data_IF_031303909237
#
_entry.id   IF_031303909237
#
_cell.length_a   1.000
_cell.length_b   1.000
_cell.length_c   1.000
_cell.angle_alpha   90.00
_cell.angle_beta   90.00
_cell.angle_gamma   90.00
#
_symmetry.space_group_name_H-M   'P 1'
#
loop_
_entity.id
_entity.type
_entity.pdbx_description
1 polymer ?
#
# COMPACT_ATOMS: atom_id res chain seq x y z
N UNK A 1 31.89 -23.24 3.96
CA UNK A 1 31.38 -22.43 4.51
C UNK A 1 30.25 -21.50 3.92
N UNK A 2 28.39 -22.11 4.32
CA UNK A 2 27.33 -21.40 3.50
C UNK A 2 27.97 -19.87 3.20
N UNK A 3 28.22 -19.64 1.62
CA UNK A 3 28.03 -18.29 0.98
C UNK A 3 26.41 -17.97 1.80
N UNK A 4 26.71 -16.89 2.51
CA UNK A 4 25.52 -16.21 2.97
C UNK A 4 25.30 -15.21 2.08
N UNK A 5 23.79 -15.39 1.46
CA UNK A 5 22.92 -14.81 0.08
C UNK A 5 22.50 -13.66 0.87
N UNK A 6 23.32 -12.40 1.11
CA UNK A 6 22.77 -11.29 2.01
C UNK A 6 21.60 -11.01 0.67
N UNK A 7 20.52 -10.60 1.60
CA UNK A 7 19.55 -9.96 0.64
C UNK A 7 20.07 -8.57 0.34
N UNK A 8 19.76 -7.94 -1.01
CA UNK A 8 20.44 -6.95 -1.17
C UNK A 8 19.60 -5.44 -0.25
N UNK A 9 18.21 -6.27 0.29
CA UNK A 9 18.19 -4.88 1.11
C UNK A 9 18.51 -5.18 2.73
N UNK A 10 19.21 -5.72 2.97
CA UNK A 10 20.09 -6.06 4.41
C UNK A 10 21.05 -5.02 4.02
N UNK A 11 21.94 -5.18 2.80
CA UNK A 11 22.71 -4.55 2.45
C UNK A 11 22.88 -3.15 2.46
N UNK A 12 21.04 -2.57 2.13
CA UNK A 12 20.79 -0.95 2.09
C UNK A 12 20.46 -0.59 3.41
N UNK A 13 20.00 -1.57 3.99
CA UNK A 13 19.55 -1.39 5.73
C UNK A 13 21.19 -1.06 6.42
N UNK A 14 22.22 -1.91 6.17
CA UNK A 14 23.79 -1.82 6.41
C UNK A 14 24.05 -0.23 6.63
N UNK A 15 24.08 0.20 5.08
CA UNK A 15 24.43 0.92 4.55
C UNK A 15 23.64 2.27 4.89
N UNK A 16 22.52 2.14 5.25
CA UNK A 16 21.96 3.41 6.02
C UNK A 16 21.96 3.83 7.71
N UNK A 17 22.79 2.76 8.17
CA UNK A 17 23.64 2.87 9.75
C UNK A 17 24.49 3.55 9.95
N UNK A 18 25.08 3.63 9.03
CA UNK A 18 26.73 3.73 8.94
C UNK A 18 27.45 5.24 9.56
N UNK A 19 28.04 4.75 10.18
CA UNK A 19 28.85 6.19 10.92
C UNK A 19 29.39 6.93 9.89
N UNK A 20 29.60 8.75 9.61
CA UNK A 20 30.33 8.92 9.15
C UNK A 20 31.72 8.31 8.42
N UNK A 21 32.55 8.22 9.99
CA UNK A 21 33.68 7.54 9.68
C UNK A 21 33.39 6.46 8.90
N UNK A 22 32.62 5.71 9.19
CA UNK A 22 32.28 3.76 8.35
C UNK A 22 31.66 4.48 6.58
N UNK A 23 31.14 5.29 6.27
CA UNK A 23 30.59 6.15 4.93
C UNK A 23 32.28 6.53 4.75
N UNK A 24 33.27 7.20 5.24
CA UNK A 24 34.18 7.50 4.78
C UNK A 24 34.96 6.37 4.29
N UNK A 25 35.29 5.60 5.25
CA UNK A 25 36.36 4.26 5.06
C UNK A 25 35.89 3.53 3.73
N UNK A 26 34.39 3.13 3.83
CA UNK A 26 33.70 2.42 2.51
C UNK A 26 34.32 2.79 1.42
N UNK A 27 34.22 4.18 1.21
CA UNK A 27 34.50 5.24 -0.02
C UNK A 27 35.32 4.62 -0.02
N UNK A 28 36.55 5.12 0.45
CA UNK A 28 37.59 4.58 0.37
C UNK A 28 38.45 3.44 -0.16
N UNK A 29 37.45 2.40 0.42
CA UNK A 29 37.89 0.85 0.26
C UNK A 29 37.54 0.76 -1.48
N UNK A 30 36.15 1.52 -1.92
CA UNK A 30 35.37 1.41 -3.27
C UNK A 30 36.75 2.27 -4.23
N UNK A 31 37.07 2.86 -4.03
CA UNK A 31 38.20 3.16 -4.73
C UNK A 31 39.26 2.39 -5.68
N UNK A 32 39.47 1.19 -5.07
CA UNK A 32 40.21 0.35 -5.06
C UNK A 32 39.81 -0.77 -5.97
N UNK A 33 40.25 -1.29 -7.54
CA UNK A 33 39.75 -2.42 -7.84
C UNK A 33 40.58 -3.70 -7.53
N UNK A 34 41.42 -3.28 -6.53
CA UNK A 34 42.78 -4.82 -5.91
C UNK A 34 42.04 -4.24 -4.60
N UNK A 35 42.24 -5.21 -3.70
CA UNK A 35 42.59 -5.98 -2.48
C UNK A 35 43.57 -4.81 -1.74
N UNK A 36 42.63 -3.68 -0.76
CA UNK A 36 43.28 -2.73 0.20
C UNK A 36 44.24 -2.88 1.14
N UNK A 37 45.06 -2.69 1.43
CA UNK A 37 45.39 -2.88 3.13
C UNK A 37 44.89 -2.14 4.14
N UNK A 38 45.16 -2.10 5.18
CA UNK A 38 44.82 -0.96 6.45
C UNK A 38 45.84 0.20 6.20
N UNK A 39 46.93 -0.52 6.21
CA UNK A 39 48.27 0.77 6.11
C UNK A 39 48.06 1.27 4.78
N UNK A 40 47.65 1.21 3.61
CA UNK A 40 47.18 2.13 2.54
C UNK A 40 45.87 2.92 3.04
N UNK A 41 44.92 2.60 3.28
CA UNK A 41 43.96 3.21 3.91
C UNK A 41 44.17 4.51 4.70
N UNK A 42 44.72 3.94 5.77
CA UNK A 42 45.53 4.58 7.20
C UNK A 42 46.73 5.72 6.61
N UNK A 43 47.37 5.53 5.54
CA UNK A 43 48.02 6.26 4.92
C UNK A 43 47.20 7.63 4.11
N UNK A 44 46.07 7.12 3.14
CA UNK A 44 44.99 7.95 2.44
C UNK A 44 44.12 8.60 3.06
N UNK A 45 43.72 7.67 4.14
CA UNK A 45 42.45 9.16 5.22
C UNK A 45 43.18 9.51 6.16
N UNK A 46 45.15 9.32 6.43
CA UNK A 46 45.84 10.44 7.48
C UNK A 46 45.16 10.03 8.85
N UNK A 47 44.72 8.74 8.84
CA UNK A 47 44.03 7.93 10.05
C UNK A 47 45.07 7.13 10.66
N UNK A 48 45.32 6.95 12.02
CA UNK A 48 45.97 5.83 12.55
C UNK A 48 45.92 4.57 11.79
N UNK A 49 46.00 3.62 11.78
CA UNK A 49 46.04 2.49 11.49
C UNK A 49 45.14 1.38 12.39
N UNK A 50 45.27 1.57 13.89
CA UNK A 50 44.32 1.08 15.06
C UNK A 50 42.76 1.57 14.44
N UNK A 51 42.70 2.87 14.57
CA UNK A 51 41.30 3.16 13.88
C UNK A 51 40.74 3.11 12.60
N UNK A 52 41.23 2.61 11.89
CA UNK A 52 41.42 2.28 10.07
C UNK A 52 40.96 0.53 10.50
N UNK A 53 41.67 -0.21 11.37
CA UNK A 53 41.34 -1.55 11.75
C UNK A 53 39.92 -1.98 12.64
N UNK A 54 39.73 -0.88 13.55
CA UNK A 54 38.45 -1.01 13.82
C UNK A 54 37.29 -0.69 13.14
N UNK A 55 37.85 0.57 12.45
CA UNK A 55 36.21 0.55 11.47
C UNK A 55 36.22 -0.57 10.24
N UNK A 56 37.20 -0.78 9.65
CA UNK A 56 36.56 -1.95 8.40
C UNK A 56 36.52 -3.33 8.82
N UNK A 57 37.23 -3.48 10.35
CA UNK A 57 36.18 -4.80 10.90
C UNK A 57 35.08 -4.58 10.99
N UNK A 58 34.31 -3.42 11.58
CA UNK A 58 32.98 -3.17 11.78
C UNK A 58 32.60 -3.49 10.11
N UNK A 59 32.83 -2.69 9.21
CA UNK A 59 32.12 -3.20 7.92
C UNK A 59 31.96 -4.22 7.26
N UNK A 60 33.14 -5.23 7.80
CA UNK A 60 33.48 -6.62 7.27
C UNK A 60 31.88 -7.35 8.18
N UNK A 61 32.18 -7.03 9.66
CA UNK A 61 31.16 -7.68 10.76
C UNK A 61 29.42 -7.15 9.98
N UNK A 62 29.37 -6.01 8.96
CA UNK A 62 28.13 -5.83 8.12
C UNK A 62 28.45 -6.01 7.26
N UNK A 63 28.49 -7.11 6.26
CA UNK A 63 28.83 -7.63 5.41
C UNK A 63 29.04 -6.67 3.81
N UNK A 64 29.52 -5.27 4.49
CA UNK A 64 29.62 -4.58 3.05
C UNK A 64 31.11 -4.35 2.56
N UNK A 65 32.21 -5.15 3.44
CA UNK A 65 33.58 -5.10 3.00
C UNK A 65 33.92 -6.93 3.02
N UNK A 66 34.53 -7.69 1.92
CA UNK A 66 35.02 -8.81 2.16
C UNK A 66 36.78 -8.70 2.12
N UNK A 67 37.62 -9.63 2.88
CA UNK A 67 38.79 -9.66 3.70
C UNK A 67 39.48 -11.28 3.05
N UNK A 68 40.60 -10.93 2.53
CA UNK A 68 41.49 -12.09 1.69
C UNK A 68 42.90 -11.87 2.40
N UNK A 69 43.76 -12.78 2.01
CA UNK A 69 44.96 -13.12 2.71
C UNK A 69 46.02 -12.74 1.32
N UNK A 70 46.57 -11.31 1.70
CA UNK A 70 47.52 -11.65 -0.28
C UNK A 70 48.71 -12.11 0.35
N UNK A 71 48.81 -12.09 -0.99
CA UNK A 71 50.75 -13.32 -1.38
C UNK A 71 51.58 -12.28 -0.16
N UNK A 72 52.22 -13.27 0.27
CA UNK A 72 53.53 -13.18 0.97
C UNK A 72 54.90 -12.44 0.00
N UNK A 73 54.95 -11.00 0.35
CA UNK A 73 56.20 -10.88 -0.14
C UNK A 73 57.36 -10.28 1.10
N UNK A 74 57.98 -11.76 1.14
CA UNK A 74 58.82 -11.61 2.81
C UNK A 74 58.50 -12.35 3.81
N UNK A 75 59.50 -11.61 4.51
CA UNK A 75 58.98 -12.16 6.39
C UNK A 75 58.20 -11.03 7.12
N UNK A 76 56.95 -12.31 7.04
CA UNK A 76 55.79 -11.39 8.05
C UNK A 76 54.49 -12.41 8.44
N UNK A 77 53.76 -12.21 9.15
CA UNK A 77 52.19 -12.47 8.89
C UNK A 77 51.90 -12.26 7.59
N UNK A 78 51.16 -12.82 6.75
CA UNK A 78 50.02 -12.11 5.49
C UNK A 78 49.43 -10.80 5.92
N UNK A 79 49.58 -9.65 5.22
CA UNK A 79 48.74 -8.74 5.27
C UNK A 79 47.05 -9.16 4.37
N UNK A 80 46.80 -9.20 5.71
CA UNK A 80 44.90 -8.60 4.99
C UNK A 80 44.48 -7.38 4.19
N UNK A 81 44.51 -8.11 3.15
CA UNK A 81 43.32 -6.91 1.66
C UNK A 81 42.06 -7.09 1.98
N UNK A 82 41.28 -5.88 1.51
CA UNK A 82 39.64 -5.58 1.89
C UNK A 82 39.53 -5.25 0.73
N UNK A 83 37.93 -5.30 0.33
CA UNK A 83 37.24 -5.14 -0.88
C UNK A 83 35.81 -5.27 -0.69
N UNK A 84 35.26 -3.94 -1.46
CA UNK A 84 33.97 -3.54 -0.98
C UNK A 84 32.93 -4.72 -1.85
N UNK A 85 32.23 -4.70 -0.94
CA UNK A 85 30.77 -5.85 -1.65
C UNK A 85 29.77 -4.78 -1.61
N UNK A 86 29.90 -3.40 -0.92
CA UNK A 86 28.29 -2.98 -1.32
C UNK A 86 28.67 -2.03 -2.11
N UNK A 87 27.52 -0.74 -2.43
CA UNK A 87 27.67 0.44 -3.13
C UNK A 87 27.90 1.35 -1.91
N UNK A 88 29.17 2.40 -2.01
CA UNK A 88 29.65 3.43 -1.48
C UNK A 88 28.90 4.69 -1.26
N UNK A 89 28.21 5.03 -2.20
CA UNK A 89 27.46 5.87 -2.22
C UNK A 89 26.53 5.80 -1.42
N UNK A 90 26.45 7.06 -0.66
CA UNK A 90 24.89 7.21 -0.13
C UNK A 90 23.89 7.72 -0.42
N UNK A 91 23.69 7.99 -1.49
CA UNK A 91 22.37 8.18 -2.48
C UNK A 91 22.43 7.13 -3.36
N UNK A 92 23.17 6.52 -3.44
CA UNK A 92 22.59 5.00 -4.12
C UNK A 92 21.04 4.69 -3.96
N UNK A 93 20.76 4.27 -2.84
CA UNK A 93 18.89 3.81 -2.70
C UNK A 93 18.46 4.53 -3.04
N UNK A 94 18.49 5.89 -2.99
CA UNK A 94 17.52 6.71 -3.13
C UNK A 94 17.37 6.97 -5.36
N UNK A 95 18.79 7.32 -5.66
CA UNK A 95 18.82 6.13 -7.25
C UNK A 95 18.42 5.29 -7.59
N UNK A 96 18.82 4.32 -7.37
CA UNK A 96 18.15 3.07 -7.70
C UNK A 96 16.80 2.58 -7.65
N UNK A 97 16.20 3.68 -6.70
CA UNK A 97 14.45 3.94 -6.86
C UNK A 97 14.36 4.49 -8.15
N UNK A 98 14.58 6.18 -8.17
CA UNK A 98 14.43 6.92 -8.98
C UNK A 98 14.53 6.07 -10.34
N UNK A 99 15.60 5.59 -10.69
CA UNK A 99 15.87 4.45 -12.16
C UNK A 99 15.16 3.48 -12.07
N UNK A 100 14.60 3.04 -11.41
CA UNK A 100 14.01 1.90 -11.65
C UNK A 100 12.03 2.56 -11.93
N UNK A 101 11.84 3.24 -11.00
CA UNK A 101 10.24 3.95 -11.67
C UNK A 101 10.46 4.47 -12.65
N UNK A 102 11.52 5.40 -13.12
CA UNK A 102 11.44 6.05 -14.24
C UNK A 102 11.78 4.98 -15.66
N UNK A 103 12.60 3.89 -15.86
CA UNK A 103 12.34 2.82 -16.48
C UNK A 103 10.71 2.28 -16.41
N UNK A 104 10.01 2.21 -15.24
CA UNK A 104 8.87 1.51 -15.21
C UNK A 104 8.36 2.44 -16.21
N UNK A 105 8.08 3.63 -15.66
CA UNK A 105 7.20 4.84 -16.46
C UNK A 105 7.96 4.97 -17.56
N UNK A 106 9.10 4.82 -18.45
CA UNK A 106 8.95 4.70 -19.98
C UNK A 106 8.49 3.62 -20.06
N UNK A 107 8.37 2.39 -19.86
CA UNK A 107 8.14 1.37 -20.40
C UNK A 107 6.55 1.29 -20.70
N UNK A 108 5.96 2.11 -19.74
CA UNK A 108 4.01 2.12 -19.40
C UNK A 108 3.54 3.32 -20.88
N UNK A 109 4.47 4.24 -20.98
CA UNK A 109 4.45 5.47 -22.08
C UNK A 109 4.56 4.61 -23.63
N UNK A 110 5.55 3.63 -23.53
CA UNK A 110 5.41 3.02 -24.76
C UNK A 110 4.87 1.80 -25.46
N UNK A 111 4.28 1.23 -24.14
CA UNK A 111 3.41 -0.44 -23.96
C UNK A 111 1.82 -0.35 -23.66
N UNK A 112 1.80 0.63 -23.02
CA UNK A 112 0.49 0.49 -21.99
C UNK A 112 -0.68 1.21 -22.82
N UNK A 113 -2.00 1.00 -23.12
CA UNK A 113 -3.00 0.88 -23.70
C UNK A 113 -3.28 2.70 -23.12
N UNK A 114 -3.68 2.46 -21.51
CA UNK A 114 -3.73 3.90 -21.03
C UNK A 114 -2.38 3.86 -19.92
N UNK A 115 -1.61 4.88 -20.17
CA UNK A 115 -0.12 4.96 -19.47
C UNK A 115 -1.02 5.18 -17.53
N UNK A 116 -1.61 6.47 -18.18
CA UNK A 116 -2.17 7.04 -16.69
C UNK A 116 -2.80 6.20 -15.57
N UNK A 117 -4.25 5.53 -16.70
CA UNK A 117 -4.78 4.42 -15.20
C UNK A 117 -3.84 3.06 -15.00
N UNK A 118 -2.63 3.20 -16.11
CA UNK A 118 -1.57 1.86 -15.39
C UNK A 118 -1.14 2.27 -14.57
N UNK A 119 -0.54 3.61 -14.47
CA UNK A 119 0.52 4.14 -13.42
C UNK A 119 -0.58 4.34 -11.96
N UNK A 120 -1.49 4.69 -12.14
CA UNK A 120 -3.02 4.79 -10.74
C UNK A 120 -3.04 3.44 -10.17
N UNK A 121 -3.03 2.37 -11.11
CA UNK A 121 -3.66 0.78 -10.82
C UNK A 121 -1.86 0.50 -10.00
N UNK A 122 -0.96 0.64 -10.41
CA UNK A 122 0.14 0.38 -9.95
C UNK A 122 0.23 0.51 -8.60
N UNK A 123 0.34 2.18 -8.24
CA UNK A 123 0.22 3.19 -7.33
C UNK A 123 -0.69 2.02 -5.87
N UNK A 124 -2.00 2.33 -6.71
CA UNK A 124 -3.11 1.43 -5.83
C UNK A 124 -3.06 0.38 -5.39
N UNK A 125 -2.47 -0.52 -6.48
CA UNK A 125 -1.85 -2.19 -5.65
C UNK A 125 -0.66 -1.99 -4.85
N UNK A 126 0.35 -0.87 -4.73
CA UNK A 126 1.20 -0.71 -3.85
C UNK A 126 1.14 -0.29 -2.47
N UNK A 127 -0.18 0.70 -2.53
CA UNK A 127 -0.58 1.25 -1.37
C UNK A 127 -1.45 0.12 -0.55
N UNK A 128 -2.25 -0.96 -1.21
CA UNK A 128 -2.86 -1.83 -0.69
C UNK A 128 -1.81 -3.03 -0.07
N UNK A 129 -0.83 -3.15 -0.68
CA UNK A 129 0.13 -4.03 -0.02
C UNK A 129 1.07 -3.51 1.22
N UNK A 130 1.33 -2.22 0.68
CA UNK A 130 1.80 -1.52 2.10
C UNK A 130 1.28 -1.30 3.44
N UNK A 131 -0.24 -1.35 3.33
CA UNK A 131 -0.79 -1.13 4.73
C UNK A 131 -1.16 -2.81 5.12
N UNK A 132 -0.63 -3.82 4.17
CA UNK A 132 -1.19 -5.57 4.74
C UNK A 132 0.20 -5.89 4.78
N UNK A 133 1.42 -5.44 4.94
CA UNK A 133 2.44 -5.31 5.46
C UNK A 133 2.48 -5.38 6.83
N UNK A 134 3.40 -6.14 7.79
CA UNK A 134 3.02 -6.22 8.97
C UNK A 134 4.07 -5.11 9.62
N UNK A 135 5.68 -5.19 9.12
CA UNK A 135 6.37 -4.05 9.32
C UNK A 135 5.67 -2.29 9.58
N UNK A 136 5.43 -2.59 8.07
CA UNK A 136 5.00 -1.00 7.82
C UNK A 136 3.31 -0.74 8.32
N UNK A 137 2.22 -1.62 8.28
CA UNK A 137 1.34 -1.73 9.36
C UNK A 137 1.36 -1.08 10.91
N UNK A 138 2.40 -1.72 11.44
CA UNK A 138 2.70 -0.99 12.97
C UNK A 138 2.98 0.67 12.58
N UNK A 139 2.92 0.98 11.72
CA UNK A 139 2.90 2.42 11.88
C UNK A 139 1.40 3.33 11.58
N UNK A 140 0.55 2.28 11.74
CA UNK A 140 -0.60 3.05 12.02
C UNK A 140 -1.29 2.75 13.01
N UNK A 141 -0.44 2.00 14.13
CA UNK A 141 -0.60 1.37 15.17
C UNK A 141 -0.07 2.80 16.01
N UNK A 142 -0.88 3.98 16.49
CA UNK A 142 -0.47 4.60 16.95
C UNK A 142 -0.18 4.74 18.81
N UNK A 143 0.38 5.23 19.67
CA UNK A 143 0.09 5.06 20.99
C UNK A 143 -1.60 5.51 20.95
N UNK A 144 -1.86 5.20 22.07
CA UNK A 144 -3.28 4.90 22.46
C UNK A 144 -3.74 6.44 23.02
N UNK A 145 -4.38 7.68 21.95
CA UNK A 145 -4.03 8.58 22.61
C UNK A 145 -4.97 8.97 24.00
N UNK A 146 -4.27 9.58 24.54
CA UNK A 146 -5.10 10.18 26.00
C UNK A 146 -5.72 11.04 26.15
N UNK A 147 -6.64 11.73 25.33
CA UNK A 147 -7.41 12.69 24.94
C UNK A 147 -7.88 11.87 23.18
N UNK A 148 -9.39 11.90 24.42
CA UNK A 148 -10.44 11.80 23.29
C UNK A 148 -10.65 12.87 21.84
N UNK A 149 -10.08 12.35 20.66
CA UNK A 149 -10.61 13.19 19.45
C UNK A 149 -12.19 12.94 19.75
N UNK A 150 -13.10 14.05 19.43
CA UNK A 150 -14.49 13.75 19.20
C UNK A 150 -14.55 13.65 17.83
N UNK A 151 -13.74 13.45 16.82
CA UNK A 151 -14.31 12.85 15.77
C UNK A 151 -13.43 11.95 15.14
N UNK A 152 -13.75 10.47 14.73
CA UNK A 152 -13.46 9.28 14.20
C UNK A 152 -12.65 9.72 13.31
N UNK A 153 -12.71 10.08 12.18
CA UNK A 153 -11.88 11.02 10.54
C UNK A 153 -10.75 11.73 11.67
N UNK A 154 -10.46 12.56 12.68
CA UNK A 154 -9.19 13.21 13.04
C UNK A 154 -8.38 12.42 13.33
N UNK A 155 -8.80 11.78 14.25
CA UNK A 155 -8.28 10.00 14.89
C UNK A 155 -7.39 9.65 13.43
N UNK A 156 -8.13 9.30 12.30
CA UNK A 156 -7.32 8.29 11.32
C UNK A 156 -6.69 8.86 11.38
N UNK A 157 -6.78 10.37 10.83
CA UNK A 157 -5.87 11.16 10.30
C UNK A 157 -4.44 11.51 10.67
N UNK A 158 -4.08 11.41 11.77
CA UNK A 158 -2.94 11.54 12.31
C UNK A 158 -1.62 10.24 12.44
N UNK A 159 -2.82 8.85 12.22
CA UNK A 159 -2.24 7.73 12.15
C UNK A 159 -1.52 7.51 10.30
N UNK A 160 -2.34 7.94 9.74
CA UNK A 160 -2.34 8.17 8.39
C UNK A 160 -1.07 9.37 8.03
N UNK A 161 -0.88 10.23 8.90
CA UNK A 161 -0.05 11.11 8.37
C UNK A 161 1.08 10.17 8.84
N UNK A 162 1.79 9.99 9.80
CA UNK A 162 2.41 9.10 10.35
C UNK A 162 2.92 8.30 9.15
N UNK A 163 2.07 6.76 8.20
CA UNK A 163 2.34 6.26 7.54
C UNK A 163 3.22 6.94 6.41
N UNK A 164 2.26 7.68 5.69
CA UNK A 164 2.34 8.38 4.59
C UNK A 164 3.75 9.51 4.72
N UNK A 165 4.42 9.38 6.28
CA UNK A 165 5.45 10.25 6.24
C UNK A 165 6.81 9.04 6.06
N UNK A 166 6.34 7.77 6.79
CA UNK A 166 7.20 6.61 6.49
C UNK A 166 7.25 6.75 5.45
N UNK A 167 6.52 6.11 4.63
CA UNK A 167 6.02 6.16 2.89
C UNK A 167 7.09 7.33 2.27
N UNK A 168 7.57 7.99 2.29
CA UNK A 168 8.32 9.59 1.66
C UNK A 168 7.45 10.42 1.52
N UNK A 169 6.26 10.30 1.56
CA UNK A 169 5.21 11.70 0.87
C UNK A 169 5.55 12.44 1.91
N UNK A 170 6.38 12.74 2.77
CA UNK A 170 6.46 14.21 3.76
C UNK A 170 5.44 15.10 4.08
N UNK A 171 4.59 13.61 4.46
CA UNK A 171 2.79 14.20 4.94
C UNK A 171 3.05 15.03 6.45
N UNK A 172 2.12 16.49 6.79
CA UNK A 172 1.84 16.92 7.32
C UNK A 172 0.52 17.76 7.36
N UNK A 173 0.01 17.67 8.89
CA UNK A 173 -1.58 17.78 8.48
C UNK A 173 -1.55 19.40 8.28
N UNK A 174 -2.91 19.74 7.52
CA UNK A 174 -3.11 21.01 7.46
C UNK A 174 -3.77 22.06 8.90
N UNK A 175 -3.13 23.16 8.65
CA UNK A 175 -3.05 24.40 10.15
C UNK A 175 -4.63 24.64 10.83
N UNK A 176 -5.67 24.20 9.54
CA UNK A 176 -7.05 24.88 10.46
C UNK A 176 -7.84 23.42 10.08
N UNK A 177 -7.66 22.44 9.45
CA UNK A 177 -8.37 21.09 8.76
C UNK A 177 -8.21 19.86 9.42
N UNK A 178 -8.12 19.22 10.62
CA UNK A 178 -7.90 18.38 11.24
C UNK A 178 -8.04 17.10 10.35
N UNK A 179 -8.62 17.14 9.48
CA UNK A 179 -8.80 15.91 8.77
C UNK A 179 -8.53 15.98 7.16
N UNK A 180 -7.80 17.09 7.15
CA UNK A 180 -6.99 17.41 6.04
C UNK A 180 -5.69 17.33 6.11
N UNK A 181 -4.70 16.56 5.03
CA UNK A 181 -2.91 16.27 5.09
C UNK A 181 -2.48 17.07 3.58
N UNK A 182 -1.49 17.74 4.19
CA UNK A 182 -0.18 17.94 3.04
C UNK A 182 1.05 16.66 2.63
N UNK A 183 1.00 16.72 1.49
CA UNK A 183 1.62 15.82 0.91
C UNK A 183 2.83 16.54 0.63
N UNK A 184 4.46 16.89 0.93
CA UNK A 184 5.09 17.81 0.33
C UNK A 184 6.30 16.99 -0.66
N UNK A 185 5.86 15.71 -0.69
CA UNK A 185 6.98 15.21 -1.44
C UNK A 185 6.32 13.84 -1.97
N UNK A 186 6.86 13.52 -3.19
CA UNK A 186 6.69 12.77 -4.07
C UNK A 186 7.51 11.29 -4.26
N UNK A 187 8.23 10.28 -4.10
CA UNK A 187 8.88 9.55 -4.02
C UNK A 187 9.36 8.98 -5.08
N UNK A 188 8.46 9.31 -6.29
CA UNK A 188 8.99 8.45 -7.05
C UNK A 188 8.68 9.51 -8.57
N UNK A 189 9.46 10.43 -8.44
CA UNK A 189 9.85 11.56 -9.32
C UNK A 189 10.62 12.60 -8.35
N UNK A 190 11.36 13.56 -9.79
CA UNK A 190 12.53 14.81 -9.14
C UNK A 190 11.45 15.81 -9.10
N UNK A 191 11.30 16.22 -7.89
CA UNK A 191 10.77 17.73 -7.83
C UNK A 191 11.33 18.54 -8.59
N UNK A 192 12.06 18.71 -9.31
CA UNK A 192 12.40 19.91 -10.58
C UNK A 192 11.85 19.66 -11.72
N UNK A 193 11.19 18.38 -11.78
CA UNK A 193 10.83 17.66 -13.17
C UNK A 193 9.72 16.57 -12.71
N UNK A 194 9.20 17.31 -12.44
CA UNK A 194 7.17 16.09 -11.92
C UNK A 194 7.42 15.66 -13.38
N UNK A 195 7.22 13.84 -13.05
CA UNK A 195 6.61 13.17 -14.21
C UNK A 195 4.82 12.78 -13.71
N UNK A 196 4.17 13.30 -15.18
CA UNK A 196 2.87 13.03 -14.94
C UNK A 196 2.34 11.69 -14.24
N UNK A 197 3.03 10.35 -14.55
CA UNK A 197 2.72 8.87 -14.20
C UNK A 197 3.13 9.23 -13.18
N UNK A 198 3.96 9.36 -12.57
CA UNK A 198 5.06 9.38 -11.25
C UNK A 198 3.87 10.11 -10.24
N UNK A 199 3.27 10.94 -10.75
CA UNK A 199 2.16 11.59 -9.82
C UNK A 199 0.75 11.09 -9.34
N UNK A 200 0.50 10.55 -10.91
CA UNK A 200 -1.05 9.36 -11.05
C UNK A 200 -0.43 8.47 -9.94
N UNK A 201 0.77 7.62 -9.92
CA UNK A 201 1.08 6.58 -9.39
C UNK A 201 1.04 7.00 -7.97
N UNK A 202 1.50 8.46 -7.47
CA UNK A 202 1.56 8.90 -6.48
C UNK A 202 -0.56 8.47 -5.71
N UNK A 203 -1.28 9.44 -6.74
CA UNK A 203 -2.59 9.29 -6.16
C UNK A 203 -3.06 7.78 -6.19
N UNK A 204 -2.64 7.34 -7.04
CA UNK A 204 -3.67 5.58 -6.59
C UNK A 204 -3.00 5.41 -5.44
N UNK A 205 -1.52 4.93 -5.12
CA UNK A 205 -1.12 4.80 -4.10
C UNK A 205 -1.44 5.29 -2.85
N UNK A 206 -1.83 6.87 -2.21
CA UNK A 206 -1.98 7.53 -1.01
C UNK A 206 -3.81 7.04 -1.35
N UNK A 207 -4.69 7.21 -1.96
CA UNK A 207 -5.84 6.83 -2.03
C UNK A 207 -6.24 5.64 -1.40
N UNK A 208 -5.68 4.35 -1.98
CA UNK A 208 -5.62 3.48 -1.48
C UNK A 208 -5.02 2.99 -0.03
N UNK A 209 -4.23 3.27 0.23
CA UNK A 209 -3.52 3.56 1.42
C UNK A 209 -4.44 3.54 2.30
N UNK A 210 -4.79 5.25 2.40
CA UNK A 210 -6.44 5.58 3.27
C UNK A 210 -7.24 5.00 2.94
N UNK A 211 -7.85 4.35 2.09
CA UNK A 211 -9.01 3.51 2.33
C UNK A 211 -8.46 2.16 2.90
N UNK A 212 -7.59 1.58 2.39
CA UNK A 212 -7.09 0.66 3.75
C UNK A 212 -7.05 0.37 5.10
N UNK A 213 -6.90 1.40 5.19
CA UNK A 213 -5.89 1.58 7.17
C UNK A 213 -7.00 2.80 7.45
N UNK A 214 -8.23 2.92 6.73
CA UNK A 214 -9.78 3.69 7.45
C UNK A 214 -10.98 2.61 7.30
N UNK A 215 -10.88 2.03 6.49
CA UNK A 215 -12.46 0.96 5.48
C UNK A 215 -13.31 1.91 4.87
N UNK A 216 -14.16 1.54 4.82
CA UNK A 216 -14.95 1.82 3.43
C UNK A 216 -15.86 3.32 3.83
N UNK A 217 -15.84 3.59 5.22
CA UNK A 217 -16.62 4.84 5.69
C UNK A 217 -15.65 5.94 5.66
N UNK A 218 -14.72 6.40 5.00
CA UNK A 218 -13.76 7.17 4.87
C UNK A 218 -13.39 7.48 3.42
N UNK A 219 -13.82 8.61 2.49
CA UNK A 219 -13.41 8.99 1.32
C UNK A 219 -12.51 9.64 1.16
N UNK A 220 -11.68 9.98 0.28
CA UNK A 220 -10.53 10.44 -0.36
C UNK A 220 -10.69 11.23 -0.93
N UNK A 221 -10.38 12.73 -0.77
CA UNK A 221 -10.39 13.80 -1.67
C UNK A 221 -8.49 14.05 -1.98
N UNK A 222 -8.28 13.66 -3.51
CA UNK A 222 -7.13 14.20 -3.28
C UNK A 222 -7.08 15.50 -4.52
N UNK A 223 -6.42 16.47 -3.90
CA UNK A 223 -6.17 17.31 -4.80
C UNK A 223 -4.98 17.65 -5.14
N UNK A 224 -4.14 17.76 -6.05
CA UNK A 224 -2.78 18.54 -6.59
C UNK A 224 -2.57 19.63 -6.12
N UNK A 225 -1.70 20.94 -5.87
CA UNK A 225 -1.65 21.63 -5.65
C UNK A 225 -1.47 22.43 -7.51
N UNK A 226 -1.55 23.06 -7.96
CA UNK A 226 -1.67 24.08 -9.31
C UNK A 226 -0.40 24.34 -9.49
N UNK A 227 0.04 24.99 -8.97
CA UNK A 227 1.42 25.89 -8.91
C UNK A 227 2.60 24.78 -8.72
N UNK A 228 2.55 23.73 -7.63
CA UNK A 228 3.27 22.28 -7.52
C UNK A 228 2.99 21.06 -7.69
N UNK A 229 2.79 20.65 -8.83
CA UNK A 229 1.92 19.20 -8.58
C UNK A 229 2.68 18.17 -7.93
N UNK A 230 3.85 18.54 -7.02
CA UNK A 230 4.28 17.60 -6.13
C UNK A 230 3.70 17.91 -4.74
N UNK A 231 3.00 18.91 -4.66
CA UNK A 231 2.26 18.77 -3.32
C UNK A 231 1.52 18.69 -3.57
N UNK A 232 0.11 17.38 -2.45
CA UNK A 232 -0.89 17.63 -3.17
C UNK A 232 -1.98 17.34 -1.26
N UNK A 233 -2.89 18.11 -1.73
CA UNK A 233 -3.81 17.90 -0.39
C UNK A 233 -4.54 16.62 -0.40
N UNK A 234 -4.68 16.31 0.57
CA UNK A 234 -5.92 15.21 0.72
C UNK A 234 -6.70 14.96 1.81
N UNK A 235 -7.83 15.17 1.72
CA UNK A 235 -8.89 15.78 2.51
C UNK A 235 -9.62 14.46 2.91
N UNK A 236 -9.99 13.81 4.08
CA UNK A 236 -10.49 12.64 4.79
C UNK A 236 -11.84 13.29 4.87
N UNK A 237 -12.85 12.41 4.12
CA UNK A 237 -14.14 12.86 3.99
C UNK A 237 -14.42 11.75 5.24
N UNK A 238 -15.38 12.39 5.87
CA UNK A 238 -16.54 10.83 6.20
C UNK A 238 -16.76 10.53 5.38
N UNK A 239 -16.67 9.10 5.21
CA UNK A 239 -17.27 8.38 3.72
C UNK A 239 -18.78 9.08 4.38
N UNK A 240 -19.49 9.21 3.56
CA UNK A 240 -20.88 8.89 4.20
C UNK A 240 -20.88 7.42 3.58
N UNK A 241 -20.54 6.95 4.63
CA UNK A 241 -20.43 5.56 5.09
C UNK A 241 -21.01 4.21 4.52
N UNK A 242 -21.18 4.39 2.74
CA UNK A 242 -22.36 4.41 1.93
C UNK A 242 -22.86 5.17 2.76
N UNK A 243 -23.31 6.89 2.58
CA UNK A 243 -24.40 6.90 2.08
C UNK A 243 -24.80 5.64 1.16
N UNK A 244 -25.84 5.11 1.47
CA UNK A 244 -26.69 3.97 1.06
C UNK A 244 -26.51 4.28 -0.45
N UNK A 245 -25.66 4.01 -1.62
CA UNK A 245 -25.35 4.24 -2.46
C UNK A 245 -26.77 4.55 -3.42
N UNK A 246 -27.42 5.55 -3.30
CA UNK A 246 -28.90 5.70 -3.65
C UNK A 246 -29.34 5.37 -4.68
N UNK A 247 -28.77 4.52 -5.86
CA UNK A 247 -29.43 3.59 -6.36
C UNK A 247 -30.25 2.38 -4.83
N UNK A 248 -30.90 3.09 -4.34
CA UNK A 248 -31.59 2.13 -3.15
C UNK A 248 -32.43 1.32 -3.63
N UNK A 249 -31.61 0.10 -4.57
CA UNK A 249 -32.04 -1.24 -4.83
C UNK A 249 -32.05 -2.46 -4.44
N UNK A 250 -33.55 -2.61 -3.96
CA UNK A 250 -33.70 -3.92 -3.14
C UNK A 250 -33.09 -4.75 -3.98
N UNK A 251 -32.12 -5.71 -3.78
CA UNK A 251 -31.79 -7.11 -4.62
C UNK A 251 -32.45 -8.79 -4.07
N UNK A 252 -32.82 -9.28 -5.20
CA UNK A 252 -33.26 -10.71 -5.05
C UNK A 252 -32.66 -11.30 -5.24
N UNK A 253 -31.83 -12.85 -4.69
CA UNK A 253 -31.62 -13.80 -5.25
C UNK A 253 -32.26 -14.70 -5.13
N UNK A 254 -32.60 -15.84 -6.43
CA UNK A 254 -33.44 -17.14 -6.36
C UNK A 254 -32.96 -18.21 -6.76
N UNK A 255 -32.93 -19.26 -5.74
CA UNK A 255 -32.09 -20.46 -5.84
C UNK A 255 -33.02 -21.40 -6.42
N UNK A 256 -32.27 -22.53 -6.79
CA UNK A 256 -33.16 -24.06 -7.32
C UNK A 256 -34.27 -23.12 -8.32
N UNK A 257 -35.34 -23.65 -7.61
CA UNK A 257 -36.65 -23.89 -8.33
C UNK A 257 -37.51 -22.16 -8.50
N UNK A 258 -36.43 -21.60 -7.27
CA UNK A 258 -36.97 -20.21 -7.47
C UNK A 258 -36.67 -19.56 -8.52
N UNK A 259 -35.44 -19.76 -9.62
CA UNK A 259 -34.68 -19.01 -10.40
C UNK A 259 -35.12 -19.78 -11.77
N UNK A 260 -35.22 -21.27 -11.73
CA UNK A 260 -36.34 -22.00 -12.78
C UNK A 260 -37.18 -20.97 -13.01
N UNK A 261 -38.06 -20.77 -12.11
CA UNK A 261 -39.63 -19.96 -12.20
C UNK A 261 -39.52 -18.71 -12.72
N UNK A 262 -38.41 -17.89 -12.33
CA UNK A 262 -38.40 -16.53 -12.88
C UNK A 262 -37.12 -15.88 -13.93
N UNK A 263 -36.65 -17.73 -14.38
CA UNK A 263 -35.56 -17.45 -15.41
C UNK A 263 -34.76 -16.39 -15.33
N UNK A 264 -33.99 -16.11 -14.24
CA UNK A 264 -32.58 -15.72 -13.86
C UNK A 264 -32.58 -15.86 -12.30
N UNK A 265 -31.19 -15.83 -11.62
CA UNK A 265 -30.49 -16.05 -10.57
C UNK A 265 -30.58 -14.91 -9.50
N UNK A 266 -31.04 -13.70 -10.07
CA UNK A 266 -30.67 -12.35 -9.25
C UNK A 266 -31.77 -11.37 -10.37
N UNK A 267 -32.56 -10.17 -9.46
CA UNK A 267 -33.36 -9.77 -10.10
C UNK A 267 -32.87 -8.24 -8.98
N UNK A 268 -33.20 -7.12 -9.64
CA UNK A 268 -32.94 -5.58 -8.91
C UNK A 268 -34.27 -4.45 -9.10
N UNK A 269 -34.42 -4.09 -7.79
CA UNK A 269 -36.03 -3.14 -7.83
C UNK A 269 -35.01 -1.67 -7.95
N UNK A 270 -35.19 -0.69 -8.08
CA UNK A 270 -35.13 0.79 -7.93
C UNK A 270 -35.97 0.98 -6.88
N UNK A 271 -35.24 1.94 -5.69
CA UNK A 271 -35.75 2.32 -4.65
C UNK A 271 -37.79 2.60 -4.97
N UNK A 272 -37.80 3.68 -6.02
CA UNK A 272 -39.06 4.08 -6.96
C UNK A 272 -40.11 3.26 -7.02
N UNK A 273 -39.69 2.18 -7.10
CA UNK A 273 -40.92 1.18 -7.74
C UNK A 273 -40.46 -0.19 -6.34
N UNK A 274 -39.48 -0.12 -5.80
CA UNK A 274 -39.27 -1.83 -4.59
C UNK A 274 -40.21 -1.56 -3.54
N UNK A 275 -41.04 -2.94 -3.50
CA UNK A 275 -41.83 -3.25 -2.81
C UNK A 275 -41.42 -3.21 -1.26
N UNK A 276 -42.69 -2.40 -0.45
CA UNK A 276 -42.44 -2.00 1.12
C UNK A 276 -41.96 -3.23 2.09
N UNK A 277 -42.91 -4.65 1.57
CA UNK A 277 -42.96 -5.42 2.42
C UNK A 277 -42.29 -6.77 1.33
N UNK A 278 -41.95 -7.56 2.39
CA UNK A 278 -42.04 -9.38 1.30
C UNK A 278 -42.91 -9.85 1.03
N UNK A 279 -44.30 -9.22 1.82
CA UNK A 279 -45.42 -9.83 0.82
C UNK A 279 -45.76 -8.89 -0.27
N UNK A 280 -45.78 -7.67 0.08
CA UNK A 280 -45.64 -6.95 -1.36
C UNK A 280 -44.60 -7.73 -2.92
N UNK A 281 -43.29 -7.55 -2.32
CA UNK A 281 -42.27 -8.28 -3.55
C UNK A 281 -43.16 -9.97 -3.65
N UNK A 282 -43.75 -10.56 -3.03
CA UNK A 282 -44.15 -11.71 -3.34
C UNK A 282 -44.97 -11.63 -4.75
N UNK A 283 -45.58 -11.00 -4.06
CA UNK A 283 -47.10 -10.79 -5.04
C UNK A 283 -46.93 -10.26 -6.50
N UNK A 284 -46.05 -9.40 -6.38
CA UNK A 284 -45.35 -8.57 -7.75
C UNK A 284 -44.84 -9.87 -8.43
N UNK A 285 -43.78 -9.96 -7.81
CA UNK A 285 -43.15 -11.23 -8.61
C UNK A 285 -44.23 -12.82 -9.03
N UNK A 286 -45.28 -12.66 -8.11
CA UNK A 286 -45.97 -13.69 -8.59
C UNK A 286 -47.16 -13.50 -9.22
N UNK A 287 -47.39 -12.20 -9.83
CA UNK A 287 -48.11 -11.26 -10.93
C UNK A 287 -47.28 -11.50 -12.23
N UNK A 288 -46.21 -11.25 -12.51
CA UNK A 288 -45.33 -10.95 -13.39
C UNK A 288 -44.63 -12.74 -13.80
N UNK A 289 -44.44 -13.54 -12.86
CA UNK A 289 -44.42 -14.30 -12.98
C UNK A 289 -45.09 -15.86 -12.67
N UNK A 290 -46.41 -16.63 -12.66
CA UNK A 290 -47.11 -17.19 -12.61
C UNK A 290 -46.58 -18.71 -12.13
N UNK A 291 -45.75 -18.80 -12.94
CA UNK A 291 -44.98 -20.16 -12.13
C UNK A 291 -44.12 -20.04 -10.51
N UNK A 292 -43.98 -18.63 -10.39
CA UNK A 292 -43.19 -18.37 -9.23
C UNK A 292 -44.04 -18.54 -7.93
N UNK A 293 -45.34 -18.33 -7.86
CA UNK A 293 -46.40 -18.38 -7.28
C UNK A 293 -46.07 -19.83 -6.30
N UNK A 294 -46.52 -21.30 -7.01
CA UNK A 294 -46.54 -22.02 -6.39
C UNK A 294 -45.12 -22.33 -5.39
N UNK A 295 -44.09 -22.13 -6.24
CA UNK A 295 -42.26 -22.09 -5.17
C UNK A 295 -42.49 -21.28 -4.50
N UNK A 296 -42.94 -19.81 -4.47
CA UNK A 296 -42.84 -18.80 -3.28
C UNK A 296 -43.76 -19.73 -2.28
N UNK A 297 -45.13 -20.27 -2.30
CA UNK A 297 -45.59 -21.12 -0.95
C UNK A 297 -44.63 -22.03 -0.21
N UNK A 298 -43.98 -22.93 -1.06
CA UNK A 298 -43.24 -23.65 -0.05
C UNK A 298 -41.56 -23.25 0.27
N UNK A 299 -40.95 -21.73 -0.34
CA UNK A 299 -39.67 -21.63 -0.05
C UNK A 299 -39.83 -20.86 1.13
N UNK A 300 -38.65 -21.02 2.17
CA UNK A 300 -38.35 -20.09 3.09
C UNK A 300 -37.46 -18.83 2.45
N UNK A 301 -37.26 -17.66 3.31
CA UNK A 301 -37.60 -16.27 2.74
C UNK A 301 -36.45 -15.62 3.72
N UNK A 302 -34.83 -15.29 3.40
CA UNK A 302 -34.05 -14.41 4.29
C UNK A 302 -34.11 -12.99 3.47
N UNK A 303 -33.91 -12.43 4.79
CA UNK A 303 -33.56 -10.64 4.53
C UNK A 303 -32.50 -10.30 5.23
N UNK A 304 -31.14 -9.60 4.50
CA UNK A 304 -30.07 -9.72 5.27
C UNK A 304 -30.16 -10.30 5.97
N UNK A 305 -30.07 -12.13 5.76
CA UNK A 305 -29.29 -13.13 5.77
C UNK A 305 -30.27 -13.89 7.08
N UNK A 306 -31.64 -13.09 7.35
CA UNK A 306 -32.07 -13.60 8.08
C UNK A 306 -33.72 -14.00 8.21
N UNK A 307 -34.20 -15.45 8.71
CA UNK A 307 -35.40 -15.70 8.24
C UNK A 307 -36.33 -14.68 8.82
N UNK A 308 -37.40 -14.34 7.53
CA UNK A 308 -38.22 -13.55 7.88
C UNK A 308 -39.72 -13.91 7.17
N UNK A 309 -40.43 -13.70 7.84
CA UNK A 309 -41.92 -13.65 7.28
C UNK A 309 -42.71 -12.73 6.56
N UNK A 310 -43.60 -13.14 5.68
CA UNK A 310 -44.30 -12.23 5.23
C UNK A 310 -44.25 -10.74 5.11
N UNK A 311 -44.56 -9.90 6.40
CA UNK A 311 -44.56 -8.83 7.34
C UNK A 311 -43.65 -8.32 7.04
N UNK A 312 -42.37 -8.73 6.66
CA UNK A 312 -41.34 -8.01 7.36
C UNK A 312 -41.05 -7.01 6.41
N UNK A 313 -40.91 -5.84 6.79
CA UNK A 313 -40.54 -4.53 5.97
C UNK A 313 -39.19 -4.39 5.46
N UNK A 314 -39.07 -4.13 4.05
CA UNK A 314 -38.07 -4.47 2.82
C UNK A 314 -37.31 -2.58 3.03
N UNK A 315 -36.17 -2.32 3.54
CA UNK A 315 -35.79 -1.68 3.83
C UNK A 315 -34.58 -1.33 2.75
N UNK A 316 -34.19 -0.05 2.54
CA UNK A 316 -33.25 0.26 1.42
C UNK A 316 -32.05 -0.35 1.69
N UNK A 317 -31.89 -0.64 -0.06
CA UNK A 317 -30.68 -1.52 -0.16
C UNK A 317 -30.87 -3.36 0.44
N UNK A 318 -31.84 -3.41 0.90
CA UNK A 318 -32.06 -4.91 1.25
C UNK A 318 -31.78 -6.23 0.35
N UNK A 319 -31.17 -7.00 0.74
CA UNK A 319 -31.00 -8.44 0.04
C UNK A 319 -32.13 -9.21 0.72
N UNK A 320 -32.65 -10.07 -0.69
CA UNK A 320 -34.09 -11.06 -0.19
C UNK A 320 -33.31 -12.19 -0.75
N UNK A 321 -33.69 -13.11 -0.11
CA UNK A 321 -33.14 -14.48 -0.75
C UNK A 321 -34.39 -15.68 -0.57
N UNK A 322 -34.43 -15.87 -1.80
CA UNK A 322 -35.96 -17.14 -2.12
C UNK A 322 -35.22 -18.51 -2.26
N UNK A 323 -35.66 -19.28 -0.81
CA UNK A 323 -34.98 -20.52 -0.58
C UNK A 323 -35.76 -21.49 -0.90
N UNK A 324 -36.15 -22.27 -1.91
CA UNK A 324 -36.85 -23.32 -2.19
C UNK A 324 -36.45 -24.79 -1.53
N UNK A 325 -37.19 -25.75 -1.05
CA UNK A 325 -37.24 -26.76 -0.59
C UNK A 325 -35.65 -27.74 -0.93
N UNK A 326 -34.73 -27.60 -0.42
CA UNK A 326 -33.60 -28.50 -1.26
C UNK A 326 -34.12 -30.04 -2.07
N UNK A 327 -34.23 -29.88 -2.94
CA UNK A 327 -34.09 -31.10 -4.10
C UNK A 327 -33.12 -32.15 -4.16
N UNK A 328 -32.71 -32.57 -2.91
CA UNK A 328 -31.20 -33.00 -2.85
C UNK A 328 -31.24 -34.59 -3.27
N UNK A 329 -30.87 -34.79 -4.41
CA UNK A 329 -30.40 -36.00 -4.99
C UNK A 329 -29.26 -36.54 -4.35
#
# INVERSE_FOLDING_TARGET
MSAERHRFGDLLSAIARLTPAQHSLLTAVSRHNVPVTVTQLAKESGLHSSSVRETIEALYNSGLVTREQLPISGRGRPALGYLTLAPANAAFAGQLLEQSVSAMLAWLRANASNPTEAAYDIGARWGEQAVSDRESAAFLDGPKASGRSDSPVASHADCIRRFLTNMGFAATSHPTSPSCLILNACPYTDPAFPDPLALELRRGAVERIVQAACGADVDVEFAADPDNPVVAKVTLCEGKGRQAAGSGRLTVRFYGGAAEAVQTDSMTFPRSSAPATLRALIDELAAEFPDFARVADISSFLVDERESGADTPLRDGAVVEVLPPFAGG
#
